data_IF_363773022681
#
_entry.id   IF_363773022681
#
_cell.length_a   1.000
_cell.length_b   1.000
_cell.length_c   1.000
_cell.angle_alpha   90.00
_cell.angle_beta   90.00
_cell.angle_gamma   90.00
#
_symmetry.space_group_name_H-M   'P 1'
#
loop_
_entity.id
_entity.type
_entity.pdbx_description
1 polymer ?
#
# COMPACT_ATOMS: atom_id res chain seq x y z
N UNK A 1 7.28 -16.99 -12.02
CA UNK A 1 6.62 -17.87 -12.87
C UNK A 1 5.09 -17.39 -12.49
N UNK A 2 3.98 -17.45 -13.07
CA UNK A 2 2.65 -16.78 -13.17
C UNK A 2 2.02 -18.05 -12.08
N UNK A 3 1.85 -17.91 -10.86
CA UNK A 3 1.06 -18.71 -9.96
C UNK A 3 -0.54 -19.66 -10.81
N UNK A 4 -1.05 -20.79 -10.94
CA UNK A 4 -2.48 -20.77 -11.57
C UNK A 4 -3.28 -20.18 -10.54
N UNK A 5 -3.24 -19.12 -9.57
CA UNK A 5 -3.94 -18.53 -8.61
C UNK A 5 -4.22 -16.96 -9.08
N UNK A 6 -2.50 -16.49 -9.79
CA UNK A 6 -2.75 -15.19 -9.98
C UNK A 6 -2.82 -15.21 -11.62
N UNK A 7 -2.94 -15.89 -12.42
CA UNK A 7 -3.19 -15.80 -14.29
C UNK A 7 -4.43 -15.31 -14.44
N UNK A 8 -5.49 -15.53 -13.96
CA UNK A 8 -6.81 -15.21 -14.12
C UNK A 8 -6.86 -13.55 -13.97
N UNK A 9 -6.19 -12.96 -12.68
CA UNK A 9 -5.90 -11.76 -12.55
C UNK A 9 -5.15 -10.83 -13.19
N UNK A 10 -4.17 -11.74 -13.53
CA UNK A 10 -3.34 -11.42 -15.30
C UNK A 10 -3.74 -10.81 -15.79
N UNK A 11 -4.59 -12.18 -16.80
CA UNK A 11 -5.54 -11.64 -17.88
C UNK A 11 -6.74 -10.76 -17.77
N UNK A 12 -7.37 -10.51 -16.49
CA UNK A 12 -8.06 -9.45 -16.24
C UNK A 12 -7.59 -8.08 -16.20
N UNK A 13 -6.74 -7.99 -16.11
CA UNK A 13 -5.85 -6.60 -15.62
C UNK A 13 -4.81 -6.36 -17.02
N UNK A 14 -4.74 -7.24 -17.88
CA UNK A 14 -4.33 -6.98 -19.30
C UNK A 14 -5.40 -6.27 -20.20
N UNK A 15 -6.56 -7.03 -19.64
CA UNK A 15 -7.43 -6.77 -20.93
C UNK A 15 -7.88 -5.57 -20.25
N UNK A 16 -8.33 -4.93 -19.16
CA UNK A 16 -8.77 -3.98 -18.48
C UNK A 16 -7.93 -2.41 -19.49
N UNK A 17 -6.34 -2.77 -18.90
CA UNK A 17 -5.72 -1.67 -19.67
C UNK A 17 -5.63 -1.54 -20.54
N UNK A 18 -5.76 -2.37 -21.60
CA UNK A 18 -6.43 -2.20 -23.63
C UNK A 18 -7.45 -1.84 -23.60
N UNK A 19 -8.70 -2.23 -22.86
CA UNK A 19 -9.52 -1.37 -23.05
C UNK A 19 -9.91 0.10 -22.71
N UNK A 20 -8.82 0.01 -21.68
CA UNK A 20 -8.48 1.92 -21.88
C UNK A 20 -7.47 2.32 -22.68
N UNK A 21 -7.16 1.73 -23.32
CA UNK A 21 -5.74 2.45 -24.26
C UNK A 21 -4.56 2.28 -23.66
N UNK A 22 -4.25 1.92 -22.40
CA UNK A 22 -2.82 2.20 -22.04
C UNK A 22 -1.89 1.41 -22.15
N UNK A 23 -0.97 1.65 -23.12
CA UNK A 23 -0.09 0.74 -23.37
C UNK A 23 1.20 0.22 -21.94
N UNK A 24 0.83 -0.61 -21.06
CA UNK A 24 1.48 -0.94 -20.26
C UNK A 24 1.39 -3.04 -20.15
N UNK A 25 1.93 -3.51 -19.33
CA UNK A 25 1.97 -4.77 -19.48
C UNK A 25 2.42 -5.24 -17.82
N UNK A 26 1.87 -6.47 -17.42
CA UNK A 26 1.40 -6.88 -16.20
C UNK A 26 2.81 -7.47 -15.76
N UNK A 27 3.73 -7.66 -15.34
CA UNK A 27 4.75 -8.23 -14.49
C UNK A 27 4.41 -8.79 -13.20
N UNK A 28 4.72 -10.14 -12.88
CA UNK A 28 4.29 -10.70 -11.73
C UNK A 28 5.75 -10.70 -11.17
N UNK A 29 5.19 -9.94 -9.84
CA UNK A 29 6.80 -10.43 -8.82
C UNK A 29 6.74 -11.41 -7.36
N UNK A 30 7.17 -12.10 -7.02
CA UNK A 30 6.85 -13.03 -5.93
C UNK A 30 7.48 -12.31 -4.80
N UNK A 31 6.91 -11.61 -3.77
CA UNK A 31 6.69 -10.55 -2.62
C UNK A 31 6.47 -11.70 -0.80
N UNK A 32 7.34 -10.96 0.20
CA UNK A 32 7.55 -11.96 1.34
C UNK A 32 5.48 -11.57 1.56
N UNK A 33 4.70 -10.75 1.34
CA UNK A 33 3.56 -10.31 1.54
C UNK A 33 2.32 -10.77 0.46
N UNK A 34 3.03 -11.46 -0.57
CA UNK A 34 2.23 -12.14 -1.88
C UNK A 34 2.35 -11.83 -3.01
N UNK A 35 2.06 -12.13 -3.77
CA UNK A 35 2.51 -11.56 -5.35
C UNK A 35 1.94 -10.65 -5.37
N UNK A 36 2.43 -9.92 -6.38
CA UNK A 36 2.92 -8.14 -6.76
C UNK A 36 2.71 -8.17 -8.14
N UNK A 37 1.10 -7.81 -8.64
CA UNK A 37 0.83 -7.47 -10.22
C UNK A 37 1.82 -6.13 -10.35
N UNK A 38 3.09 -5.63 -10.85
CA UNK A 38 2.85 -4.38 -11.48
C UNK A 38 3.02 -4.16 -12.91
N UNK A 39 2.69 -3.31 -13.02
CA UNK A 39 1.88 -2.72 -14.47
C UNK A 39 3.32 -1.83 -14.70
N UNK A 40 3.97 -2.27 -15.93
CA UNK A 40 5.06 -1.44 -16.70
C UNK A 40 4.49 -1.18 -18.05
N UNK A 41 5.54 -0.29 -17.98
CA UNK A 41 5.44 0.24 -19.48
C UNK A 41 5.41 1.92 -19.75
N UNK A 42 5.63 2.09 -20.92
CA UNK A 42 5.49 3.90 -21.40
C UNK A 42 4.20 4.27 -20.61
N UNK A 43 3.25 3.99 -20.77
CA UNK A 43 2.31 4.56 -20.22
C UNK A 43 1.45 4.51 -18.54
N UNK A 44 2.62 3.33 -18.12
CA UNK A 44 1.84 2.91 -16.95
C UNK A 44 1.81 4.47 -15.98
N UNK A 45 3.16 5.46 -16.17
CA UNK A 45 2.32 6.41 -14.88
C UNK A 45 1.15 7.37 -15.20
N UNK A 46 0.36 6.63 -15.95
CA UNK A 46 -1.43 7.09 -15.75
C UNK A 46 -1.40 6.71 -14.61
N UNK A 47 -1.30 5.43 -14.23
CA UNK A 47 -2.35 4.57 -13.68
C UNK A 47 -1.47 5.19 -11.96
N UNK A 48 -0.46 5.96 -11.90
CA UNK A 48 0.01 6.36 -10.43
C UNK A 48 -0.25 8.26 -10.22
N UNK A 49 -0.92 8.56 -11.59
CA UNK A 49 -1.87 9.96 -11.35
C UNK A 49 -2.62 9.58 -10.11
N UNK A 50 -3.30 11.43 -9.76
CA UNK A 50 -3.99 11.93 -8.86
C UNK A 50 -3.44 11.16 -7.86
N UNK A 51 -2.83 11.22 -6.83
CA UNK A 51 -1.96 9.87 -5.50
C UNK A 51 -2.26 8.51 -5.79
N UNK A 52 -2.30 8.13 -6.70
CA UNK A 52 -2.32 6.55 -7.55
C UNK A 52 -3.83 6.22 -7.17
N UNK A 53 -5.02 7.08 -7.57
CA UNK A 53 -6.42 7.04 -7.41
C UNK A 53 -6.77 5.52 -8.69
N UNK A 54 -6.15 5.66 -9.69
CA UNK A 54 -6.16 4.70 -11.09
C UNK A 54 -5.74 3.40 -9.92
N UNK A 55 -4.78 3.62 -9.64
CA UNK A 55 -4.72 1.90 -9.08
C UNK A 55 -4.72 1.71 -7.83
N UNK A 56 -5.05 2.42 -6.97
CA UNK A 56 -6.83 2.01 -6.08
C UNK A 56 -7.85 1.54 -6.70
N UNK A 57 -8.12 1.98 -7.97
CA UNK A 57 -9.24 1.10 -8.33
C UNK A 57 -8.69 0.10 -8.53
N UNK A 58 -7.99 -0.06 -9.46
CA UNK A 58 -7.81 -1.43 -9.80
C UNK A 58 -7.16 -2.55 -9.03
N UNK A 59 -6.60 -2.22 -7.86
CA UNK A 59 -6.52 -2.79 -6.12
C UNK A 59 -8.34 -3.31 -6.18
N UNK A 60 -9.20 -2.09 -5.81
CA UNK A 60 -10.18 -2.24 -5.08
C UNK A 60 -11.30 -3.43 -6.04
N UNK A 61 -10.64 -3.48 -7.67
CA UNK A 61 -11.75 -4.45 -8.58
C UNK A 61 -11.39 -5.76 -8.53
N UNK A 62 -10.02 -5.71 -8.07
CA UNK A 62 -9.04 -7.27 -8.56
C UNK A 62 -10.12 -7.92 -6.73
N UNK A 63 -9.62 -6.95 -5.92
CA UNK A 63 -9.94 -7.72 -4.71
C UNK A 63 -11.43 -7.63 -4.65
N UNK A 64 -12.35 -7.09 -5.17
CA UNK A 64 -13.83 -7.52 -5.32
C UNK A 64 -14.42 -8.76 -6.03
N UNK A 65 -13.95 -9.23 -7.46
CA UNK A 65 -13.50 -10.13 -8.13
C UNK A 65 -13.25 -11.34 -7.61
N UNK A 66 -11.57 -11.33 -7.67
CA UNK A 66 -11.18 -12.35 -6.88
C UNK A 66 -10.62 -12.68 -5.56
N UNK A 67 -10.99 -12.27 -4.12
CA UNK A 67 -10.91 -12.26 -3.39
C UNK A 67 -11.10 -13.36 -2.61
N UNK A 68 -11.96 -14.31 -3.27
CA UNK A 68 -12.89 -14.79 -2.74
C UNK A 68 -12.31 -16.02 -3.33
N UNK A 69 -11.75 -16.24 -4.35
CA UNK A 69 -11.07 -17.36 -5.14
C UNK A 69 -9.43 -17.19 -4.75
N UNK A 70 -8.58 -16.54 -4.14
CA UNK A 70 -7.29 -16.86 -3.15
C UNK A 70 -8.09 -17.48 -1.92
N UNK A 71 -6.53 -18.46 -1.74
CA UNK A 71 -6.36 -18.97 -0.70
C UNK A 71 -6.52 -17.79 0.24
N UNK A 72 -6.83 -18.19 1.45
CA UNK A 72 -7.61 -17.29 2.92
C UNK A 72 -6.26 -16.58 3.44
N UNK A 73 -4.66 -16.68 3.21
CA UNK A 73 -3.90 -15.49 3.39
C UNK A 73 -2.99 -15.41 2.49
N UNK A 74 -3.87 -15.47 1.32
CA UNK A 74 -3.09 -14.75 -0.30
C UNK A 74 -3.71 -13.73 -0.34
N UNK A 75 -3.24 -12.44 -0.74
CA UNK A 75 -3.20 -11.32 -0.95
C UNK A 75 -2.56 -11.23 -2.43
N UNK A 76 -3.12 -10.31 -3.04
CA UNK A 76 -2.59 -10.13 -4.38
C UNK A 76 -2.63 -8.58 -4.43
N UNK A 77 -1.21 -8.11 -4.74
CA UNK A 77 -0.80 -6.60 -4.63
C UNK A 77 -1.21 -6.16 -6.65
N UNK A 78 -1.88 -4.80 -6.81
CA UNK A 78 -1.59 -3.89 -8.17
C UNK A 78 -0.75 -3.22 -7.35
N UNK A 79 0.42 -2.87 -7.96
CA UNK A 79 1.43 -1.90 -7.89
C UNK A 79 1.43 -1.54 -9.70
N UNK A 80 1.97 0.01 -9.79
CA UNK A 80 2.82 0.33 -10.64
C UNK A 80 3.94 1.02 -10.49
N UNK A 81 5.02 0.87 -12.04
CA UNK A 81 6.47 1.70 -11.42
C UNK A 81 6.65 1.80 -10.13
N UNK A 82 6.78 0.68 -9.13
CA UNK A 82 6.87 0.40 -7.60
C UNK A 82 6.34 1.42 -7.16
N UNK A 83 5.26 2.13 -7.42
CA UNK A 83 4.24 3.66 -6.76
C UNK A 83 4.27 3.56 -5.41
N UNK A 84 3.63 1.90 -5.26
CA UNK A 84 3.86 1.50 -3.41
C UNK A 84 4.82 1.73 -2.50
N UNK A 85 5.75 0.75 -3.53
CA UNK A 85 7.22 0.68 -2.61
C UNK A 85 7.85 1.75 -2.10
N UNK A 86 7.18 2.82 -3.20
CA UNK A 86 8.15 4.30 -2.60
C UNK A 86 7.19 5.08 -2.49
N UNK A 87 5.72 5.07 -1.94
CA UNK A 87 4.93 5.33 -0.48
C UNK A 87 5.15 4.44 0.42
N UNK A 88 5.60 3.32 0.27
CA UNK A 88 5.64 3.01 1.55
C UNK A 88 6.95 3.68 2.52
N UNK A 89 8.29 3.76 1.59
CA UNK A 89 9.34 3.71 2.04
C UNK A 89 9.05 5.74 2.20
N UNK A 90 8.37 6.38 1.70
CA UNK A 90 7.95 7.37 2.04
C UNK A 90 7.42 8.00 3.21
N UNK A 91 6.32 7.24 3.60
CA UNK A 91 5.69 6.70 4.96
C UNK A 91 6.39 6.33 6.18
N UNK A 92 7.27 5.61 5.88
CA UNK A 92 8.20 5.31 7.10
C UNK A 92 9.22 5.95 7.56
N UNK A 93 9.67 7.24 6.49
CA UNK A 93 10.09 7.87 6.94
C UNK A 93 9.57 9.37 7.76
N UNK A 94 8.49 9.74 7.24
CA UNK A 94 7.61 10.91 8.15
C UNK A 94 7.33 9.98 9.04
N UNK A 95 6.99 8.79 9.54
CA UNK A 95 6.60 7.97 10.75
C UNK A 95 7.88 8.25 11.72
N UNK A 96 9.00 7.96 11.47
CA UNK A 96 10.24 8.04 12.30
C UNK A 96 10.73 9.72 12.54
N UNK A 97 10.33 10.27 11.16
CA UNK A 97 10.73 11.62 11.61
C UNK A 97 9.67 12.45 12.59
N UNK A 98 8.34 12.03 12.80
CA UNK A 98 7.45 12.59 13.64
C UNK A 98 7.62 11.64 14.96
N UNK A 99 8.38 10.13 15.06
CA UNK A 99 8.35 10.34 16.49
C UNK A 99 9.86 10.65 16.95
N UNK A 100 10.80 11.11 16.01
CA UNK A 100 11.47 11.70 16.91
C UNK A 100 11.54 13.16 17.21
N UNK A 101 9.91 13.76 16.65
CA UNK A 101 9.71 15.11 16.99
C UNK A 101 8.94 15.01 18.47
N UNK A 102 8.48 14.12 18.26
CA UNK A 102 7.27 13.91 19.47
C UNK A 102 8.86 13.62 20.81
N UNK A 103 9.93 13.11 20.53
CA UNK A 103 10.77 12.46 21.90
C UNK A 103 11.36 14.43 21.88
N UNK A 104 11.79 14.94 21.04
CA UNK A 104 12.27 16.08 21.19
C UNK A 104 11.44 17.75 21.69
N UNK A 105 9.99 17.30 21.51
CA UNK A 105 9.26 18.13 21.83
C UNK A 105 8.34 17.74 23.08
N UNK A 106 8.49 16.44 23.28
CA UNK A 106 7.61 15.78 24.31
C UNK A 106 5.94 16.07 24.02
N UNK A 107 5.59 16.36 22.90
CA UNK A 107 4.61 16.57 22.39
C UNK A 107 3.99 15.63 21.45
N UNK A 108 2.63 15.03 21.24
CA UNK A 108 2.34 13.88 20.22
C UNK A 108 2.27 14.62 19.22
N UNK A 109 2.43 13.37 18.21
CA UNK A 109 2.42 13.76 16.97
C UNK A 109 1.42 13.16 15.95
N UNK A 110 0.64 13.59 15.11
CA UNK A 110 -0.44 12.94 14.61
C UNK A 110 -0.14 12.30 12.89
N UNK A 111 -0.62 11.39 12.27
CA UNK A 111 -0.09 11.02 10.97
C UNK A 111 -1.60 10.50 10.91
N UNK A 112 -2.17 11.23 9.38
CA UNK A 112 -3.11 10.83 8.67
C UNK A 112 -4.40 11.64 8.28
N UNK A 113 -5.25 11.11 7.82
CA UNK A 113 -5.96 9.61 7.29
C UNK A 113 -5.39 8.54 6.93
N UNK A 114 -4.89 7.23 7.37
CA UNK A 114 -4.22 6.14 7.10
C UNK A 114 -4.94 5.10 6.80
N UNK A 115 -5.27 4.21 5.66
CA UNK A 115 -5.71 3.00 5.63
C UNK A 115 -5.00 1.86 6.37
N UNK A 116 -6.04 0.66 6.82
CA UNK A 116 -5.09 -0.42 7.79
C UNK A 116 -3.72 -0.60 7.31
N UNK A 117 -3.63 -0.89 5.86
CA UNK A 117 -1.90 -1.52 5.57
C UNK A 117 -1.02 -0.20 5.71
N UNK A 118 -1.28 1.64 5.66
CA UNK A 118 -0.60 1.91 6.04
C UNK A 118 -0.66 2.45 7.60
N UNK A 119 -1.42 2.38 8.17
CA UNK A 119 -1.03 2.37 9.55
C UNK A 119 -0.30 1.06 10.37
N UNK A 120 -0.39 -0.37 9.87
CA UNK A 120 0.74 -1.19 10.24
C UNK A 120 2.21 -0.76 9.64
N UNK A 121 2.71 -0.09 8.46
CA UNK A 121 3.53 0.44 8.21
C UNK A 121 4.41 1.81 9.62
N UNK A 122 3.51 2.42 9.50
CA UNK A 122 3.64 3.60 10.84
C UNK A 122 3.49 3.09 11.91
N UNK A 123 3.25 1.76 12.52
CA UNK A 123 3.50 1.16 13.76
C UNK A 123 4.60 0.45 13.58
N UNK A 124 4.87 -0.16 12.59
CA UNK A 124 6.11 -1.08 12.59
C UNK A 124 7.66 -0.03 12.53
N UNK A 125 6.97 0.78 11.98
CA UNK A 125 8.39 1.80 11.89
C UNK A 125 8.98 2.97 13.26
N UNK A 126 7.61 3.09 13.71
CA UNK A 126 7.72 3.67 15.18
C UNK A 126 8.28 2.62 16.63
N UNK A 127 7.82 1.38 16.14
CA UNK A 127 8.17 0.39 16.93
C UNK A 127 9.68 0.62 17.04
N UNK A 128 10.69 0.98 16.21
CA UNK A 128 11.99 0.60 15.98
C UNK A 128 12.60 2.10 16.68
N UNK A 129 11.68 2.78 17.01
CA UNK A 129 12.25 4.23 18.04
C UNK A 129 11.70 4.08 19.40
N UNK A 130 13.71 4.02 20.08
CA UNK A 130 12.91 3.47 21.33
C UNK A 130 12.21 4.41 22.25
N UNK A 131 11.24 4.23 23.18
CA UNK A 131 10.11 5.31 24.26
C UNK A 131 8.99 5.58 23.25
N UNK A 132 8.86 5.64 21.91
CA UNK A 132 8.01 5.91 21.48
C UNK A 132 6.79 4.38 21.20
N UNK A 133 5.42 5.12 21.00
CA UNK A 133 4.40 4.27 20.98
C UNK A 133 3.18 4.59 19.89
N UNK A 134 2.53 3.93 19.39
CA UNK A 134 1.49 4.39 18.75
C UNK A 134 0.15 3.95 19.14
N UNK A 135 -0.65 4.66 18.51
CA UNK A 135 -2.40 4.43 18.48
C UNK A 135 -3.58 4.86 17.36
N UNK A 136 -4.05 4.18 16.81
CA UNK A 136 -4.87 4.18 16.14
C UNK A 136 -6.09 5.01 16.55
N UNK A 137 -6.74 6.40 16.21
CA UNK A 137 -7.56 6.92 16.57
C UNK A 137 -8.50 6.83 15.33
N UNK A 138 -9.78 6.78 15.94
CA UNK A 138 -11.03 6.99 14.78
C UNK A 138 -12.20 5.96 14.65
N UNK A 139 -13.18 5.74 14.25
CA UNK A 139 -13.80 5.53 14.10
C UNK A 139 -14.59 4.53 12.32
N UNK A 140 -13.75 5.05 11.53
CA UNK A 140 -13.76 5.03 9.81
C UNK A 140 -12.57 4.01 9.82
N UNK A 141 -13.09 3.33 8.68
CA UNK A 141 -11.61 2.58 7.85
C UNK A 141 -10.57 3.49 7.60
N UNK A 142 -10.14 4.24 7.40
CA UNK A 142 -9.36 5.56 7.49
C UNK A 142 -9.30 5.87 8.80
N UNK A 143 -8.40 6.05 9.59
CA UNK A 143 -7.92 6.44 10.84
C UNK A 143 -6.57 7.06 11.31
N UNK A 144 -6.66 8.20 11.68
CA UNK A 144 -5.45 8.84 12.58
C UNK A 144 -4.60 8.41 13.39
N UNK A 145 -3.51 7.88 13.13
CA UNK A 145 -2.11 7.34 13.99
C UNK A 145 -1.53 8.35 15.00
N UNK A 146 -2.09 8.07 16.16
CA UNK A 146 -1.66 9.35 17.37
C UNK A 146 -0.17 8.45 17.47
N UNK A 147 1.03 9.23 17.44
CA UNK A 147 2.54 8.87 17.68
C UNK A 147 3.02 9.78 19.10
N UNK A 148 3.43 8.74 20.21
CA UNK A 148 3.47 9.44 21.07
C UNK A 148 4.43 8.75 22.38
N UNK A 149 5.00 9.28 23.38
CA UNK A 149 6.26 8.75 24.11
C UNK A 149 5.53 7.98 25.41
N UNK A 150 6.04 6.46 25.09
CA UNK A 150 5.69 5.94 26.80
C UNK A 150 5.90 6.88 28.21
N UNK A 151 4.95 6.60 28.67
CA UNK A 151 5.03 6.99 30.08
C UNK A 151 6.05 5.78 30.60
#
# INVERSE_FOLDING_TARGET
MTNQATRPIVEFLDRVIRAFGINASVIVEETADGPRLNLAGDEAELLVRHRGEPLKALQHIVDMSFGRSLPAEQRVFVDALEYRKGKDIELRKMALFLAQKAKDTGLDQQLGPLNPYERRIVHMAVAEVPGATTESVGDAFSKTVLISLRK
#
